data_IF_754119580002
#
_entry.id   IF_754119580002
#
_cell.length_a   1.000
_cell.length_b   1.000
_cell.length_c   1.000
_cell.angle_alpha   90.00
_cell.angle_beta   90.00
_cell.angle_gamma   90.00
#
_symmetry.space_group_name_H-M   'P 1'
#
loop_
_entity.id
_entity.type
_entity.pdbx_description
1 polymer ?
#
# COMPACT_ATOMS: atom_id res chain seq x y z
N UNK A 1 7.28 0.67 10.23
CA UNK A 1 7.78 -0.49 10.43
C UNK A 1 6.91 -1.37 10.99
N UNK A 2 6.59 -0.84 12.40
CA UNK A 2 5.71 -1.54 13.23
C UNK A 2 4.13 -1.32 13.29
N UNK A 3 3.75 -0.72 12.13
CA UNK A 3 2.40 -0.75 11.97
C UNK A 3 1.84 -2.08 10.66
N UNK A 4 3.19 -2.34 9.92
CA UNK A 4 3.39 -3.23 8.81
C UNK A 4 4.00 -4.60 9.48
N UNK A 5 4.25 -4.84 10.60
CA UNK A 5 4.23 -5.91 10.73
C UNK A 5 3.15 -6.72 11.61
N UNK A 6 2.37 -5.58 12.44
CA UNK A 6 1.34 -5.67 13.31
C UNK A 6 0.05 -6.24 12.56
N UNK A 7 0.16 -5.43 11.50
CA UNK A 7 -1.41 -5.74 10.62
C UNK A 7 -1.17 -6.94 9.54
N UNK A 8 0.25 -7.05 9.05
CA UNK A 8 0.81 -8.48 8.38
C UNK A 8 -0.02 -9.61 9.86
N UNK A 9 0.30 -9.95 10.34
CA UNK A 9 0.17 -10.65 11.65
C UNK A 9 -1.68 -10.65 12.05
N UNK A 10 -2.10 -10.06 11.78
CA UNK A 10 -3.51 -9.66 12.12
C UNK A 10 -4.54 -10.13 10.48
N UNK A 11 -4.00 -10.20 9.73
CA UNK A 11 -4.55 -10.13 7.98
C UNK A 11 -4.90 -11.81 7.77
N UNK A 12 -4.88 -12.73 8.36
CA UNK A 12 -5.23 -13.90 8.29
C UNK A 12 -6.23 -14.10 9.48
N UNK A 13 -6.22 -13.41 10.81
CA UNK A 13 -7.69 -13.47 11.45
C UNK A 13 -8.36 -12.64 10.61
N UNK A 14 -8.05 -11.52 10.34
CA UNK A 14 -9.24 -10.81 10.14
C UNK A 14 -9.71 -10.92 8.79
N UNK A 15 -8.95 -11.92 7.43
CA UNK A 15 -9.71 -12.40 6.67
C UNK A 15 -10.94 -13.76 6.78
N UNK A 16 -10.71 -14.48 8.24
CA UNK A 16 -11.70 -15.49 8.42
C UNK A 16 -12.99 -14.57 9.25
N UNK A 17 -12.79 -13.25 9.90
CA UNK A 17 -13.91 -12.93 10.44
C UNK A 17 -14.74 -11.85 9.43
N UNK A 18 -13.86 -11.41 8.41
CA UNK A 18 -15.01 -10.71 7.63
C UNK A 18 -14.97 -11.37 6.12
N UNK A 19 -14.74 -12.47 5.78
CA UNK A 19 -14.39 -13.25 4.91
C UNK A 19 -13.83 -12.85 3.44
N UNK A 20 -12.93 -12.54 3.79
CA UNK A 20 -12.33 -12.16 2.11
C UNK A 20 -11.24 -12.52 1.67
N UNK A 21 -10.81 -13.76 0.72
CA UNK A 21 -9.66 -13.82 0.02
C UNK A 21 -8.03 -13.80 0.63
N UNK A 22 -7.48 -14.30 1.62
CA UNK A 22 -6.11 -14.07 1.96
C UNK A 22 -5.47 -15.33 2.25
N UNK A 23 -4.06 -14.94 1.04
CA UNK A 23 -3.26 -16.21 1.34
C UNK A 23 -2.02 -16.02 1.84
N UNK A 24 -1.20 -16.79 2.79
CA UNK A 24 0.08 -16.48 3.04
C UNK A 24 0.81 -17.63 2.33
N UNK A 25 1.68 -16.82 1.65
CA UNK A 25 2.51 -17.48 0.01
C UNK A 25 3.89 -17.19 0.22
N UNK A 26 3.79 -16.59 1.00
CA UNK A 26 5.65 -16.22 1.47
C UNK A 26 6.13 -14.99 0.74
N UNK A 27 6.99 -14.38 0.65
CA UNK A 27 7.80 -13.88 -0.34
C UNK A 27 9.35 -13.47 -0.37
N UNK A 28 10.15 -13.32 -1.69
CA UNK A 28 11.62 -13.56 -1.63
C UNK A 28 12.00 -12.37 -2.18
N UNK A 29 12.68 -11.71 -1.66
CA UNK A 29 13.67 -10.51 -2.00
C UNK A 29 15.08 -11.25 -2.68
N UNK A 30 14.76 -11.31 -4.12
CA UNK A 30 16.32 -11.61 -5.12
C UNK A 30 17.38 -11.10 -5.13
N UNK A 31 18.58 -11.84 -4.41
CA UNK A 31 19.60 -10.83 -4.49
C UNK A 31 20.09 -11.51 -6.35
N UNK A 32 20.57 -10.58 -6.99
CA UNK A 32 21.05 -11.26 -8.34
C UNK A 32 23.02 -11.37 -8.36
N UNK A 33 23.19 -10.75 -7.70
CA UNK A 33 24.76 -10.37 -7.07
C UNK A 33 25.62 -10.76 -6.58
N UNK A 34 26.49 -11.29 -5.55
CA UNK A 34 27.27 -11.94 -4.95
C UNK A 34 27.80 -10.35 -3.89
N UNK A 35 27.83 -9.56 -5.08
CA UNK A 35 28.49 -7.77 -4.33
C UNK A 35 27.35 -7.68 -3.29
N UNK A 36 25.90 -8.16 -3.92
CA UNK A 36 24.94 -7.24 -2.95
C UNK A 36 24.59 -7.92 -1.76
N UNK A 37 25.22 -9.07 -1.40
CA UNK A 37 25.25 -9.74 -0.41
C UNK A 37 25.30 -9.11 1.26
N UNK A 38 25.63 -7.85 1.17
CA UNK A 38 26.36 -7.03 2.20
C UNK A 38 25.08 -6.22 2.96
N UNK A 39 24.09 -5.72 1.51
CA UNK A 39 22.60 -5.06 1.70
C UNK A 39 21.76 -6.07 1.50
N UNK A 40 21.77 -7.41 1.41
CA UNK A 40 20.43 -8.60 2.19
C UNK A 40 20.59 -8.59 2.71
N UNK A 41 21.94 -8.81 3.87
CA UNK A 41 22.08 -9.33 4.80
C UNK A 41 21.67 -7.64 5.52
N UNK A 42 21.77 -6.61 5.73
CA UNK A 42 21.45 -5.45 6.07
C UNK A 42 19.95 -5.50 5.98
N UNK A 43 19.47 -5.95 4.70
CA UNK A 43 17.88 -5.80 5.11
C UNK A 43 16.87 -6.64 5.66
N UNK A 44 17.87 -8.39 5.84
CA UNK A 44 17.73 -9.34 7.19
C UNK A 44 17.87 -8.92 8.44
N UNK A 45 18.84 -8.33 8.74
CA UNK A 45 19.57 -7.54 10.16
C UNK A 45 17.96 -6.37 10.44
N UNK A 46 17.63 -5.66 9.33
CA UNK A 46 16.74 -4.49 10.14
C UNK A 46 15.30 -5.05 10.01
N UNK A 47 15.07 -6.97 9.17
CA UNK A 47 13.85 -7.10 9.09
C UNK A 47 13.84 -7.94 10.86
N UNK A 48 14.66 -8.44 11.21
CA UNK A 48 14.48 -9.11 13.07
C UNK A 48 14.56 -7.83 13.98
N UNK A 49 15.35 -6.35 13.62
CA UNK A 49 15.01 -5.70 14.36
C UNK A 49 13.37 -5.19 14.64
N UNK A 50 12.72 -4.77 13.37
CA UNK A 50 11.28 -5.10 13.01
C UNK A 50 10.65 -6.16 13.74
N UNK A 51 10.89 -7.05 14.23
CA UNK A 51 10.19 -8.15 14.77
C UNK A 51 9.57 -9.06 13.71
N UNK A 52 10.07 -9.01 12.06
CA UNK A 52 9.28 -10.00 11.04
C UNK A 52 9.49 -11.87 11.61
N UNK A 53 9.09 -12.35 11.59
CA UNK A 53 9.66 -13.69 11.91
C UNK A 53 10.25 -14.32 10.82
N UNK A 54 10.68 -15.50 11.58
CA UNK A 54 11.41 -16.20 10.68
C UNK A 54 11.59 -16.51 9.09
N UNK A 55 12.28 -15.43 9.00
CA UNK A 55 12.98 -14.53 7.94
C UNK A 55 14.56 -15.48 7.80
N UNK A 56 14.86 -15.91 6.53
CA UNK A 56 15.81 -16.91 5.89
C UNK A 56 16.79 -16.47 4.87
N UNK A 57 17.92 -16.35 4.90
CA UNK A 57 18.39 -16.16 3.53
C UNK A 57 18.92 -17.49 3.38
N UNK A 58 18.39 -17.47 1.86
CA UNK A 58 18.64 -18.87 1.06
C UNK A 58 19.59 -18.29 -0.23
N UNK A 59 19.87 -19.84 -0.02
CA UNK A 59 20.99 -20.02 -1.81
C UNK A 59 19.98 -20.25 -2.60
N UNK A 60 20.77 -19.57 -4.06
CA UNK A 60 20.32 -19.83 -5.58
C UNK A 60 19.68 -21.73 -5.40
N UNK A 61 20.24 -22.23 -4.83
CA UNK A 61 19.41 -23.69 -5.19
C UNK A 61 18.46 -24.23 -4.24
N UNK A 62 17.98 -23.42 -3.06
CA UNK A 62 17.10 -23.32 -2.30
C UNK A 62 15.67 -22.79 -2.59
N UNK A 63 16.17 -21.31 -3.53
CA UNK A 63 15.27 -20.51 -4.08
C UNK A 63 14.87 -21.32 -5.77
N UNK A 64 15.40 -21.89 -6.24
CA UNK A 64 14.81 -22.55 -7.43
C UNK A 64 14.32 -24.22 -6.95
N UNK A 65 14.57 -24.55 -5.77
CA UNK A 65 13.78 -25.75 -5.63
C UNK A 65 12.25 -25.10 -4.80
N UNK A 66 12.25 -23.80 -4.50
CA UNK A 66 10.73 -23.35 -4.59
C UNK A 66 10.18 -22.74 -5.57
N UNK A 67 11.02 -21.98 -6.31
CA UNK A 67 10.25 -21.57 -7.29
C UNK A 67 10.86 -22.09 -8.07
N UNK A 68 10.97 -22.76 -9.18
CA UNK A 68 11.64 -23.19 -10.43
C UNK A 68 11.23 -22.16 -11.51
N UNK A 69 11.06 -21.60 -11.91
CA UNK A 69 10.85 -20.16 -12.98
C UNK A 69 11.20 -19.09 -12.99
N UNK A 70 12.04 -19.23 -11.59
CA UNK A 70 13.20 -18.02 -11.45
C UNK A 70 14.23 -18.04 -12.57
N UNK A 71 14.70 -16.89 -12.84
CA UNK A 71 15.99 -16.82 -13.33
C UNK A 71 17.19 -17.00 -12.88
N UNK A 72 17.71 -17.88 -13.73
CA UNK A 72 19.27 -19.12 -13.35
C UNK A 72 20.29 -18.20 -12.84
N UNK A 73 20.03 -16.66 -13.52
CA UNK A 73 21.34 -15.73 -12.75
C UNK A 73 20.83 -15.13 -11.12
N UNK A 74 20.95 -15.70 -10.21
CA UNK A 74 20.33 -15.51 -8.80
C UNK A 74 21.51 -16.33 -7.75
N UNK A 75 22.58 -14.88 -6.99
CA UNK A 75 23.29 -15.46 -6.15
C UNK A 75 22.40 -15.80 -4.98
N UNK A 76 21.22 -15.42 -4.55
CA UNK A 76 20.27 -15.35 -3.38
C UNK A 76 19.35 -14.88 -3.36
N UNK A 77 18.57 -15.12 -2.02
CA UNK A 77 17.38 -14.53 -1.62
C UNK A 77 17.00 -14.68 0.05
N UNK A 78 16.64 -13.34 0.16
CA UNK A 78 15.73 -13.08 1.58
C UNK A 78 14.44 -13.88 1.59
N UNK A 79 14.19 -14.63 2.49
CA UNK A 79 12.93 -15.38 2.41
C UNK A 79 12.19 -14.49 3.89
N UNK A 80 11.10 -14.18 3.26
CA UNK A 80 9.81 -14.24 4.57
C UNK A 80 8.48 -14.78 4.41
N UNK A 81 8.53 -15.66 5.07
CA UNK A 81 7.70 -17.16 5.49
C UNK A 81 6.20 -16.70 5.41
N UNK A 82 6.25 -15.36 6.57
CA UNK A 82 5.11 -14.49 6.73
C UNK A 82 4.04 -13.60 6.38
N UNK A 83 4.89 -13.49 4.79
CA UNK A 83 4.41 -12.34 4.07
C UNK A 83 3.08 -13.13 3.07
N UNK A 84 1.97 -12.33 2.78
CA UNK A 84 0.88 -12.96 2.01
C UNK A 84 0.41 -11.63 1.30
N UNK A 85 -0.74 -12.62 0.17
CA UNK A 85 -1.33 -11.55 -0.60
C UNK A 85 -3.25 -11.43 -0.29
N UNK A 86 -3.28 -10.82 -0.78
CA UNK A 86 -4.85 -10.05 -0.21
C UNK A 86 -5.40 -9.83 -1.65
N UNK A 87 -6.97 -9.79 -1.83
CA UNK A 87 -7.26 -9.26 -2.75
C UNK A 87 -7.73 -7.45 -2.10
N UNK A 88 -7.01 -6.61 -2.60
CA UNK A 88 -7.42 -5.33 -2.26
C UNK A 88 -9.20 -4.42 -1.92
N UNK A 89 -9.88 -4.66 -3.15
CA UNK A 89 -11.01 -4.53 -3.33
C UNK A 89 -12.27 -5.58 -2.23
N UNK A 90 -11.42 -6.90 -2.23
CA UNK A 90 -12.21 -7.32 -1.08
C UNK A 90 -12.39 -7.28 0.19
N UNK A 91 -10.51 -6.96 0.79
CA UNK A 91 -10.65 -6.22 2.08
C UNK A 91 -11.28 -5.03 2.11
N UNK A 92 -11.18 -4.09 1.03
CA UNK A 92 -11.91 -2.71 1.40
C UNK A 92 -13.18 -3.06 1.50
N UNK A 93 -14.06 -3.77 0.40
CA UNK A 93 -15.73 -3.97 0.62
C UNK A 93 -15.61 -4.57 1.98
N UNK A 94 -15.44 -5.94 2.11
CA UNK A 94 -15.32 -6.24 3.86
C UNK A 94 -15.17 -5.70 4.97
N UNK A 95 -14.28 -4.74 4.94
CA UNK A 95 -14.39 -3.73 6.01
C UNK A 95 -15.23 -2.64 5.91
N UNK A 96 -15.76 -1.83 4.89
CA UNK A 96 -16.89 -1.51 4.75
C UNK A 96 -18.36 -1.98 5.45
N UNK A 97 -18.44 -2.98 4.60
CA UNK A 97 -19.46 -3.94 5.22
C UNK A 97 -19.64 -4.04 6.58
N UNK A 98 -18.29 -4.66 7.18
CA UNK A 98 -18.45 -4.35 8.83
C UNK A 98 -18.93 -3.12 9.45
N UNK A 99 -17.97 -2.02 8.55
CA UNK A 99 -18.12 -0.66 8.84
C UNK A 99 -19.93 -0.44 8.66
N UNK A 100 -20.70 -0.80 8.02
CA UNK A 100 -22.00 -0.45 7.73
C UNK A 100 -22.90 -1.02 8.96
N UNK A 101 -22.73 -2.38 8.72
CA UNK A 101 -23.61 -3.30 10.24
C UNK A 101 -23.31 -2.62 10.93
N UNK A 102 -21.83 -2.00 11.65
CA UNK A 102 -22.01 -1.02 12.61
C UNK A 102 -22.76 0.22 12.85
N UNK A 103 -23.14 0.65 11.77
CA UNK A 103 -24.57 1.68 11.95
C UNK A 103 -23.12 2.87 11.28
N UNK A 104 -22.32 2.35 10.65
CA UNK A 104 -21.70 3.97 9.82
C UNK A 104 -22.28 4.24 8.73
N UNK A 105 -22.54 5.08 7.77
CA UNK A 105 -22.92 5.63 6.63
C UNK A 105 -22.08 6.12 5.72
N UNK A 106 -22.29 5.63 4.65
CA UNK A 106 -21.57 6.32 3.41
C UNK A 106 -22.30 6.47 2.63
N UNK A 107 -21.57 8.43 1.99
CA UNK A 107 -22.33 9.12 1.34
C UNK A 107 -21.49 9.42 0.57
N UNK A 108 -22.09 8.77 -0.76
CA UNK A 108 -21.21 8.71 -1.91
C UNK A 108 -21.60 9.43 -3.34
N UNK A 109 -20.54 10.02 -3.72
CA UNK A 109 -20.79 10.95 -4.89
C UNK A 109 -20.94 12.46 -4.28
N UNK A 110 -20.82 12.87 -3.12
CA UNK A 110 -20.61 13.44 -2.22
C UNK A 110 -18.98 14.13 -1.78
N UNK A 111 -18.77 15.09 -3.04
CA UNK A 111 -17.10 15.79 -2.87
C UNK A 111 -17.11 16.95 -1.89
N UNK A 112 -16.20 16.76 -0.89
CA UNK A 112 -15.75 17.82 0.21
C UNK A 112 -15.30 19.16 -0.64
N UNK A 113 -15.72 20.38 -0.53
CA UNK A 113 -15.08 21.28 -1.18
C UNK A 113 -15.11 22.84 -0.18
N UNK A 114 -15.62 22.52 1.40
CA UNK A 114 -14.90 23.14 2.36
C UNK A 114 -15.45 22.83 3.13
N UNK A 115 -14.16 22.90 4.72
CA UNK A 115 -14.61 22.65 5.70
C UNK A 115 -14.56 23.59 6.76
N UNK A 116 -15.37 24.11 7.41
CA UNK A 116 -15.16 25.34 8.67
C UNK A 116 -15.34 24.45 9.71
N UNK A 117 -14.34 25.49 11.08
CA UNK A 117 -14.79 25.03 12.35
C UNK A 117 -15.25 26.43 12.92
N UNK A 118 -16.25 25.93 13.80
CA UNK A 118 -17.02 26.89 14.20
C UNK A 118 -15.75 27.79 15.25
N UNK A 119 -15.79 29.10 15.59
CA UNK A 119 -15.21 29.96 16.09
C UNK A 119 -15.45 29.12 18.21
N UNK A 120 -16.60 29.86 18.42
CA UNK A 120 -16.73 29.78 19.40
C UNK A 120 -17.54 28.11 20.11
N UNK A 121 -17.67 27.06 18.92
CA UNK A 121 -18.07 25.85 19.36
C UNK A 121 -17.09 24.97 19.40
N UNK A 122 -17.68 23.39 19.38
CA UNK A 122 -16.25 22.31 18.94
C UNK A 122 -16.98 21.53 17.93
N UNK A 123 -17.20 22.15 16.61
CA UNK A 123 -18.49 21.94 15.73
C UNK A 123 -17.68 22.12 14.21
N UNK A 124 -17.32 21.06 13.82
CA UNK A 124 -16.85 21.37 12.06
C UNK A 124 -18.25 21.35 11.04
N UNK A 125 -18.29 22.06 9.89
CA UNK A 125 -18.98 22.39 8.65
C UNK A 125 -18.73 21.81 8.08
N UNK A 126 -18.97 20.94 7.39
CA UNK A 126 -18.81 20.53 6.15
C UNK A 126 -19.69 20.58 5.05
N UNK A 127 -19.40 21.01 3.39
CA UNK A 127 -19.78 20.92 2.70
C UNK A 127 -19.39 19.96 1.45
N UNK A 128 -20.64 19.43 1.13
CA UNK A 128 -20.35 18.72 -0.35
C UNK A 128 -21.16 19.08 -1.21
N UNK A 129 -20.93 18.22 -2.63
CA UNK A 129 -21.74 18.78 -3.57
C UNK A 129 -23.43 18.72 -3.26
N UNK A 130 -24.05 17.84 -2.42
CA UNK A 130 -25.11 17.97 -2.44
C UNK A 130 -25.89 18.77 -1.29
N UNK A 131 -24.87 18.30 0.10
CA UNK A 131 -24.79 18.58 1.48
C UNK A 131 -24.78 19.56 2.19
N UNK A 132 -25.03 19.62 3.52
CA UNK A 132 -24.05 19.56 4.47
C UNK A 132 -24.05 19.09 5.95
N UNK A 133 -22.88 18.56 6.18
CA UNK A 133 -23.03 18.20 7.75
C UNK A 133 -22.40 18.58 8.75
N UNK A 134 -22.56 18.61 9.95
CA UNK A 134 -22.10 18.72 10.71
C UNK A 134 -21.11 17.78 11.96
N UNK A 135 -19.94 18.06 12.45
CA UNK A 135 -19.58 16.86 13.02
C UNK A 135 -18.68 17.65 13.88
N UNK A 136 -18.38 16.75 15.66
CA UNK A 136 -16.91 17.43 16.55
C UNK A 136 -16.11 16.79 16.34
N UNK A 137 -15.72 15.76 15.20
CA UNK A 137 -14.33 15.42 14.72
C UNK A 137 -14.43 15.08 13.20
N UNK A 138 -13.48 15.23 12.48
CA UNK A 138 -13.19 15.00 11.10
C UNK A 138 -11.88 14.45 10.96
N UNK A 139 -11.83 13.02 10.31
CA UNK A 139 -10.69 12.50 9.65
C UNK A 139 -10.87 12.65 8.77
N UNK A 140 -9.34 13.21 7.67
CA UNK A 140 -8.73 13.64 7.07
C UNK A 140 -8.08 11.92 6.37
N UNK A 141 -8.97 11.01 5.13
CA UNK A 141 -8.00 9.78 4.82
C UNK A 141 -8.19 10.21 2.86
N UNK A 142 -8.71 11.32 3.02
CA UNK A 142 -8.20 11.64 1.36
C UNK A 142 -7.57 11.38 0.29
N UNK A 143 -6.77 10.35 0.95
CA UNK A 143 -5.87 9.88 0.15
C UNK A 143 -4.60 10.74 -0.75
N UNK A 144 -4.67 10.62 -1.87
CA UNK A 144 -4.16 11.84 -2.86
C UNK A 144 -4.47 13.39 -2.67
N UNK A 145 -5.76 13.50 -1.98
CA UNK A 145 -6.28 15.23 -1.83
C UNK A 145 -6.13 15.34 -0.25
N UNK A 146 -5.65 14.47 0.18
CA UNK A 146 -5.52 15.06 1.94
C UNK A 146 -4.82 16.23 2.45
N UNK A 147 -3.75 16.82 1.38
CA UNK A 147 -3.63 17.97 1.70
C UNK A 147 -4.30 19.24 1.13
N UNK A 148 -4.84 18.78 -0.16
CA UNK A 148 -6.05 20.06 0.15
C UNK A 148 -6.85 20.35 0.89
N UNK A 149 -7.34 18.95 1.31
CA UNK A 149 -8.67 18.79 2.41
C UNK A 149 -7.61 19.72 3.88
N UNK A 150 -6.69 19.27 4.25
CA UNK A 150 -5.85 19.45 5.55
C UNK A 150 -5.71 21.30 5.20
N UNK A 151 -5.45 21.95 3.74
CA UNK A 151 -5.43 23.21 3.74
C UNK A 151 -6.98 24.10 3.82
N UNK A 152 -8.01 23.50 3.19
CA UNK A 152 -9.36 24.03 3.53
C UNK A 152 -9.57 24.38 5.33
N UNK A 153 -8.80 23.54 6.02
CA UNK A 153 -9.08 23.31 7.94
C UNK A 153 -8.34 24.85 8.19
N UNK A 154 -6.91 24.73 7.93
CA UNK A 154 -5.61 25.19 8.43
C UNK A 154 -5.27 26.35 7.40
N UNK A 155 -5.43 26.43 6.29
CA UNK A 155 -5.26 27.45 5.60
C UNK A 155 -3.99 27.63 4.97
N UNK A 156 -2.93 26.32 5.37
CA UNK A 156 -1.81 26.40 4.64
C UNK A 156 -1.75 24.74 5.20
N UNK A 157 -0.36 24.17 4.07
CA UNK A 157 0.10 22.72 3.83
C UNK A 157 1.49 23.05 4.47
N UNK A 158 1.90 21.78 6.01
CA UNK A 158 3.03 21.17 6.31
C UNK A 158 3.30 20.92 5.17
N UNK A 159 5.14 21.20 5.23
CA UNK A 159 5.91 20.27 4.46
C UNK A 159 5.84 18.75 4.41
N UNK A 160 5.62 18.44 5.35
CA UNK A 160 6.04 16.85 5.59
C UNK A 160 4.38 16.16 5.16
N UNK A 161 3.79 16.91 4.88
CA UNK A 161 2.08 16.56 4.39
C UNK A 161 2.17 17.22 3.06
N UNK A 162 2.64 17.72 1.91
CA UNK A 162 2.48 17.92 0.94
C UNK A 162 2.55 16.69 0.06
N UNK A 163 1.74 16.32 -1.03
CA UNK A 163 1.28 14.97 -1.55
C UNK A 163 1.58 15.13 -2.68
N UNK A 164 2.70 14.10 -3.39
CA UNK A 164 2.96 13.86 -4.74
C UNK A 164 1.84 12.79 -5.37
N UNK A 165 1.50 12.90 -6.17
CA UNK A 165 0.50 11.68 -6.70
C UNK A 165 1.97 10.91 -7.70
N UNK A 166 2.18 9.83 -6.71
CA UNK A 166 3.22 8.39 -7.46
C UNK A 166 2.13 7.76 -8.39
N UNK A 167 2.38 7.33 -9.42
CA UNK A 167 1.95 6.78 -10.42
C UNK A 167 2.36 5.15 -10.23
N UNK A 168 1.91 4.17 -10.15
CA UNK A 168 2.20 2.54 -10.47
C UNK A 168 1.47 2.14 -11.47
N UNK A 169 2.08 1.99 -12.57
CA UNK A 169 1.23 0.87 -13.83
C UNK A 169 1.99 -0.21 -13.45
N UNK A 170 0.33 -1.40 -13.51
CA UNK A 170 0.61 -2.58 -13.53
C UNK A 170 0.20 -3.34 -14.65
N UNK A 171 0.43 -4.86 -14.91
CA UNK A 171 -0.09 -5.54 -15.82
C UNK A 171 -0.35 -7.07 -15.32
N UNK A 172 -1.92 -7.40 -15.26
CA UNK A 172 -2.26 -8.29 -14.92
C UNK A 172 -2.52 -9.42 -16.37
N UNK A 173 -1.56 -10.60 -15.72
CA UNK A 173 -1.25 -11.35 -16.76
C UNK A 173 -2.57 -12.77 -16.41
N UNK A 174 -3.07 -13.43 -17.34
CA UNK A 174 -4.01 -14.50 -17.59
C UNK A 174 -3.43 -15.81 -16.29
N UNK A 175 -4.92 -16.66 -16.13
CA UNK A 175 -4.63 -17.05 -15.14
C UNK A 175 -3.34 -18.59 -15.39
N UNK A 176 -3.16 -18.84 -16.94
CA UNK A 176 -2.41 -19.81 -17.32
C UNK A 176 -1.14 -19.38 -16.72
N UNK A 177 -0.31 -18.13 -16.24
CA UNK A 177 0.60 -17.63 -15.79
C UNK A 177 0.74 -17.57 -14.38
N UNK A 178 -0.50 -17.81 -13.12
CA UNK A 178 -0.36 -17.89 -12.40
C UNK A 178 0.47 -18.82 -11.45
N UNK A 179 0.88 -19.90 -12.24
CA UNK A 179 1.76 -20.84 -11.62
C UNK A 179 3.13 -20.56 -11.13
N UNK A 180 3.59 -19.63 -12.16
CA UNK A 180 5.22 -19.38 -12.54
C UNK A 180 5.63 -18.70 -11.32
N UNK A 181 5.19 -18.52 -10.53
CA UNK A 181 5.52 -17.96 -9.18
C UNK A 181 4.43 -18.32 -8.21
N UNK A 182 5.03 -18.80 -6.89
CA UNK A 182 3.94 -19.36 -5.58
C UNK A 182 4.01 -17.67 -4.60
N UNK A 183 5.32 -17.66 -4.40
CA UNK A 183 5.64 -16.24 -3.62
C UNK A 183 5.63 -14.90 -4.27
N UNK A 184 5.84 -14.00 -3.64
CA UNK A 184 5.47 -13.14 -4.02
C UNK A 184 7.48 -12.87 -4.19
N UNK A 185 7.45 -12.17 -5.34
CA UNK A 185 9.35 -12.07 -5.74
C UNK A 185 9.25 -10.29 -6.12
N UNK A 186 10.18 -9.71 -4.85
CA UNK A 186 10.58 -8.67 -5.23
C UNK A 186 12.51 -8.72 -5.78
N UNK A 187 12.56 -7.53 -5.88
CA UNK A 187 14.08 -6.94 -6.27
C UNK A 187 15.12 -6.52 -5.21
N UNK A 188 15.69 -6.95 -4.93
CA UNK A 188 16.90 -6.17 -3.95
C UNK A 188 16.70 -4.68 -4.52
N UNK A 189 16.68 -3.69 -3.75
CA UNK A 189 16.90 -2.08 -4.46
C UNK A 189 18.16 -2.09 -4.82
N UNK A 190 18.39 -1.88 -6.42
CA UNK A 190 19.88 -0.93 -6.63
C UNK A 190 20.06 0.39 -6.98
N UNK A 191 21.31 1.12 -6.69
CA UNK A 191 20.83 2.26 -7.38
C UNK A 191 20.31 2.85 -8.23
N UNK A 192 19.82 1.73 -9.07
CA UNK A 192 18.72 1.73 -9.99
C UNK A 192 17.42 2.03 -10.34
N UNK A 193 16.99 2.64 -8.59
CA UNK A 193 15.59 2.05 -7.48
C UNK A 193 15.19 0.87 -7.43
N UNK A 194 13.84 1.01 -6.65
CA UNK A 194 13.21 0.03 -6.65
C UNK A 194 12.81 -1.29 -8.08
N UNK A 195 13.11 -2.52 -7.83
CA UNK A 195 12.82 -3.66 -8.71
C UNK A 195 11.16 -2.93 -8.77
N UNK A 196 10.90 -4.13 -9.59
CA UNK A 196 9.30 -4.47 -10.24
C UNK A 196 9.32 -5.98 -9.33
N UNK A 197 7.89 -6.06 -8.74
CA UNK A 197 7.09 -7.17 -8.41
C UNK A 197 6.73 -7.86 -9.61
N UNK A 198 6.75 -9.60 -9.19
CA UNK A 198 5.99 -10.37 -9.51
C UNK A 198 5.43 -11.26 -8.37
N UNK A 199 3.88 -11.39 -8.53
CA UNK A 199 3.05 -11.52 -7.33
C UNK A 199 1.73 -12.83 -8.04
N UNK A 200 1.38 -13.69 -7.90
CA UNK A 200 0.53 -14.75 -8.21
C UNK A 200 -0.61 -13.57 -7.44
N UNK A 201 -2.23 -13.86 -7.89
CA UNK A 201 -3.05 -12.77 -7.08
C UNK A 201 -4.00 -14.11 -6.07
N UNK A 202 -4.66 -13.98 -5.25
CA UNK A 202 -5.54 -14.50 -4.75
C UNK A 202 -6.89 -15.32 -5.81
N UNK A 203 -6.73 -14.35 -7.16
CA UNK A 203 -7.37 -15.48 -8.03
C UNK A 203 -6.61 -16.26 -9.12
N UNK A 204 -5.78 -16.31 -8.90
CA UNK A 204 -5.13 -17.10 -9.56
C UNK A 204 -4.33 -16.90 -10.83
N UNK A 205 -3.95 -15.27 -11.06
CA UNK A 205 -3.54 -14.40 -11.99
C UNK A 205 -2.18 -14.18 -11.44
N UNK A 206 -1.15 -14.00 -12.52
CA UNK A 206 0.10 -13.04 -11.90
C UNK A 206 -0.27 -11.56 -12.09
N UNK A 207 -0.01 -10.85 -11.57
CA UNK A 207 -0.03 -9.44 -11.27
C UNK A 207 1.90 -9.28 -11.32
N UNK A 208 2.07 -8.37 -12.30
CA UNK A 208 3.37 -7.87 -12.50
C UNK A 208 3.38 -6.26 -12.59
N UNK A 209 4.47 -5.57 -11.77
CA UNK A 209 4.75 -3.76 -11.01
C UNK A 209 5.09 -3.86 -10.13
N UNK A 210 4.43 -2.56 -9.75
CA UNK A 210 4.42 -1.33 -10.13
C UNK A 210 5.23 -0.82 -11.13
N UNK A 211 5.31 0.32 -11.37
CA UNK A 211 6.37 1.51 -11.75
C UNK A 211 6.71 2.38 -10.58
N UNK A 212 6.97 2.96 -10.85
CA UNK A 212 7.44 3.95 -9.91
C UNK A 212 7.39 6.08 -10.36
N UNK A 213 6.49 6.67 -10.50
CA UNK A 213 6.64 7.79 -11.57
C UNK A 213 5.86 9.10 -10.80
N UNK A 214 6.27 10.04 -10.06
CA UNK A 214 6.08 10.94 -9.63
C UNK A 214 5.43 12.09 -10.38
N UNK A 215 4.22 12.44 -10.55
CA UNK A 215 3.46 12.78 -11.49
C UNK A 215 2.79 14.29 -10.97
N UNK A 216 2.45 15.33 -11.61
CA UNK A 216 1.38 16.82 -11.17
C UNK A 216 -0.12 16.42 -11.31
N UNK A 217 -0.13 15.66 -11.87
CA UNK A 217 -1.58 15.23 -12.04
C UNK A 217 -2.13 14.01 -11.22
N UNK A 218 -3.11 14.56 -10.04
CA UNK A 218 -3.44 13.27 -9.16
C UNK A 218 -4.91 12.99 -9.74
N UNK A 219 -5.03 12.91 -10.98
CA UNK A 219 -5.79 12.29 -11.72
C UNK A 219 -5.36 11.34 -12.49
N UNK A 220 -4.35 11.18 -12.86
CA UNK A 220 -3.19 10.64 -14.26
C UNK A 220 -3.55 9.19 -13.30
N UNK A 221 -4.42 8.77 -13.78
CA UNK A 221 -4.87 7.20 -13.63
C UNK A 221 -4.55 5.99 -14.77
N UNK A 222 -3.75 6.80 -16.11
CA UNK A 222 -3.92 6.24 -17.47
C UNK A 222 -2.25 5.54 -17.30
N UNK A 223 -2.10 4.56 -18.24
CA UNK A 223 -0.67 3.37 -18.32
C UNK A 223 -0.01 4.06 -19.32
N UNK A 224 1.01 4.17 -19.85
CA UNK A 224 1.50 5.01 -20.71
C UNK A 224 2.84 3.47 -21.17
N UNK A 225 2.95 3.72 -22.43
CA UNK A 225 3.78 2.71 -23.40
C UNK A 225 4.96 2.25 -22.82
N UNK A 226 6.01 3.06 -22.37
CA UNK A 226 6.88 3.29 -21.78
C UNK A 226 7.23 2.39 -20.19
N UNK A 227 6.47 2.89 -19.49
CA UNK A 227 5.97 2.12 -18.42
C UNK A 227 5.54 0.53 -18.53
N UNK A 228 4.75 0.58 -19.40
CA UNK A 228 4.11 -0.79 -19.68
C UNK A 228 5.58 -1.82 -19.97
N UNK A 229 6.21 -1.65 -21.28
CA UNK A 229 7.37 -1.85 -21.60
C UNK A 229 8.91 -2.16 -20.34
N UNK A 230 9.07 -1.17 -19.58
CA UNK A 230 9.38 -1.37 -18.16
C UNK A 230 9.40 -2.45 -17.50
N UNK A 231 7.62 -2.27 -17.36
CA UNK A 231 7.34 -3.38 -16.25
C UNK A 231 7.60 -4.91 -16.76
N UNK A 232 7.55 -5.28 -18.36
CA UNK A 232 7.75 -6.15 -18.69
C UNK A 232 9.26 -6.73 -18.61
N UNK A 233 10.07 -5.43 -19.09
CA UNK A 233 11.70 -5.71 -19.26
C UNK A 233 12.38 -6.07 -17.84
N UNK A 234 11.61 -5.32 -16.68
CA UNK A 234 11.82 -5.86 -15.32
C UNK A 234 11.83 -6.76 -14.51
N UNK A 235 10.34 -7.16 -15.12
CA UNK A 235 9.82 -8.13 -14.49
C UNK A 235 10.60 -9.11 -14.75
N UNK A 236 10.84 -9.29 -15.86
CA UNK A 236 11.79 -10.70 -16.93
C UNK A 236 12.99 -10.97 -16.37
N UNK A 237 13.62 -9.80 -15.64
CA UNK A 237 14.76 -10.39 -14.59
C UNK A 237 14.59 -11.40 -13.79
N UNK A 238 13.40 -11.64 -13.22
CA UNK A 238 12.85 -12.11 -12.00
C UNK A 238 12.46 -13.49 -13.10
N UNK A 239 11.07 -13.19 -13.60
CA UNK A 239 10.95 -14.47 -14.31
C UNK A 239 11.12 -14.32 -15.65
N UNK A 240 12.28 -15.01 -16.13
CA UNK A 240 12.50 -14.81 -17.85
C UNK A 240 11.49 -15.20 -18.78
N UNK A 241 10.63 -16.07 -18.52
CA UNK A 241 9.31 -16.56 -18.98
C UNK A 241 8.08 -15.60 -19.23
N UNK A 242 7.99 -14.43 -18.29
CA UNK A 242 6.53 -13.88 -18.67
C UNK A 242 6.61 -13.31 -20.42
N UNK A 243 5.56 -13.30 -20.41
CA UNK A 243 5.12 -13.39 -22.17
C UNK A 243 4.28 -12.58 -22.30
N UNK A 244 4.50 -10.91 -22.45
CA UNK A 244 3.50 -9.33 -23.39
C UNK A 244 2.20 -10.33 -23.91
N UNK A 245 2.47 -11.08 -24.24
CA UNK A 245 1.29 -11.50 -25.22
C UNK A 245 0.22 -12.59 -24.10
N UNK A 246 0.52 -12.74 -23.08
CA UNK A 246 -0.07 -13.33 -21.70
C UNK A 246 -1.17 -12.14 -21.18
N UNK A 247 -0.67 -10.82 -21.40
CA UNK A 247 -1.57 -9.53 -20.39
C UNK A 247 -2.96 -10.02 -20.75
N UNK A 248 -3.67 -9.77 -20.14
CA UNK A 248 -5.12 -9.33 -19.79
C UNK A 248 -5.22 -7.91 -19.83
N UNK A 249 -5.16 -7.45 -19.05
CA UNK A 249 -5.12 -6.15 -18.71
C UNK A 249 -4.00 -5.42 -18.32
N UNK A 250 -3.71 -4.11 -18.22
CA UNK A 250 -3.15 -3.04 -17.58
C UNK A 250 -4.02 -2.38 -16.91
N UNK A 251 -2.98 -1.45 -15.83
CA UNK A 251 -4.29 -0.73 -14.71
C UNK A 251 -2.90 0.39 -14.36
N UNK A 252 -3.12 1.71 -13.48
CA UNK A 252 -2.60 2.38 -12.95
C UNK A 252 -3.24 2.73 -11.49
N UNK A 253 -2.34 3.08 -10.51
CA UNK A 253 -3.10 4.10 -9.53
C UNK A 253 -2.01 4.87 -9.31
N UNK A 254 -2.64 5.91 -7.65
CA UNK A 254 -1.78 6.66 -7.63
C UNK A 254 -1.22 6.49 -6.02
N UNK A 255 -0.06 6.72 -5.79
CA UNK A 255 -0.17 6.33 -4.31
C UNK A 255 -0.08 7.76 -3.58
N UNK A 256 -0.01 8.55 -2.90
CA UNK A 256 -0.29 9.42 -1.79
C UNK A 256 0.87 9.83 -1.33
N UNK A 257 2.35 10.06 -1.93
CA UNK A 257 3.36 10.07 -1.53
C UNK A 257 3.47 11.36 -0.43
N UNK A 258 3.91 11.09 0.59
CA UNK A 258 4.31 12.30 1.35
C UNK A 258 5.97 12.73 1.36
N UNK A 259 5.78 14.05 1.33
CA UNK A 259 6.79 14.75 1.00
C UNK A 259 7.90 14.47 2.81
N UNK A 260 7.00 14.03 3.78
CA UNK A 260 8.03 13.57 4.96
C UNK A 260 8.57 12.71 5.11
N UNK A 261 8.41 11.43 3.78
CA UNK A 261 8.85 10.40 3.82
C UNK A 261 7.94 8.99 4.73
N UNK A 262 7.29 9.32 5.27
CA UNK A 262 6.27 8.25 6.27
C UNK A 262 4.75 8.93 6.29
N UNK A 263 3.81 8.16 6.73
CA UNK A 263 2.45 8.62 7.03
C UNK A 263 2.45 9.79 8.29
N UNK A 264 1.59 10.14 7.47
CA UNK A 264 1.32 11.34 8.23
C UNK A 264 -0.20 11.77 9.22
N UNK A 265 0.04 10.85 10.17
CA UNK A 265 -1.32 10.34 10.87
C UNK A 265 -0.89 10.61 12.57
N UNK A 266 -1.97 12.23 12.42
CA UNK A 266 -1.78 12.88 13.94
C UNK A 266 -2.99 13.99 14.00
N UNK A 267 -3.77 13.92 15.03
CA UNK A 267 -4.49 15.13 15.38
C UNK A 267 -3.88 16.70 15.25
N UNK A 268 -4.28 17.60 14.59
CA UNK A 268 -3.99 19.32 14.41
C UNK A 268 -4.42 20.10 15.47
N UNK A 269 -2.99 20.31 15.66
CA UNK A 269 -3.11 21.32 17.15
C UNK A 269 -3.44 22.56 16.97
N UNK A 270 -3.37 23.14 15.95
CA UNK A 270 -3.95 24.24 15.63
C UNK A 270 -5.79 24.69 15.55
N UNK A 271 -6.31 23.31 14.60
CA UNK A 271 -7.58 22.94 15.09
C UNK A 271 -8.08 21.56 15.53
N UNK A 272 -8.19 21.29 16.73
CA UNK A 272 -8.12 20.09 17.75
C UNK A 272 -9.48 19.54 17.44
N UNK A 273 -9.87 18.35 17.02
CA UNK A 273 -10.66 17.21 16.50
C UNK A 273 -10.73 17.23 14.95
N UNK A 274 -9.46 17.91 14.39
CA UNK A 274 -9.39 17.52 12.72
C UNK A 274 -8.00 16.53 12.97
N UNK A 275 -8.02 15.51 12.51
CA UNK A 275 -7.31 14.66 12.66
C UNK A 275 -6.85 13.81 10.99
N UNK A 276 -5.53 13.96 10.89
CA UNK A 276 -5.10 13.64 9.16
C UNK A 276 -4.83 11.82 9.37
N UNK A 277 -5.08 11.33 8.15
CA UNK A 277 -4.45 10.36 7.81
C UNK A 277 -3.89 10.22 6.71
N UNK A 278 -2.72 10.38 6.30
CA UNK A 278 -2.42 10.90 5.06
C UNK A 278 -1.05 10.38 4.48
N UNK A 279 -0.53 10.42 3.64
CA UNK A 279 0.73 10.37 3.10
C UNK A 279 0.98 8.43 2.84
N UNK A 280 -0.66 7.77 2.81
CA UNK A 280 -0.53 6.55 3.21
C UNK A 280 -0.38 6.04 1.58
N UNK A 281 1.14 5.45 1.57
CA UNK A 281 1.31 4.55 0.48
C UNK A 281 1.99 2.94 0.36
N UNK A 282 2.42 2.18 0.18
CA UNK A 282 2.55 1.47 0.29
C UNK A 282 3.94 1.60 1.62
N UNK A 283 4.05 0.59 2.59
CA UNK A 283 2.87 -0.47 2.89
C UNK A 283 1.43 -0.76 3.29
N UNK A 284 0.93 0.90 3.06
CA UNK A 284 -0.30 1.18 3.40
C UNK A 284 -1.86 -0.15 3.72
N UNK A 285 -1.94 -0.90 2.53
CA UNK A 285 -3.13 -2.01 3.02
C UNK A 285 -2.49 -3.19 3.66
N UNK A 286 -1.14 -3.40 4.64
CA UNK A 286 -1.35 -4.51 5.26
C UNK A 286 -1.02 -3.68 6.66
N UNK A 287 -0.78 -1.90 6.68
CA UNK A 287 -1.00 -1.61 7.50
C UNK A 287 -2.17 -0.96 8.37
N UNK A 288 -3.19 -1.11 6.92
CA UNK A 288 -4.50 -0.51 7.22
C UNK A 288 -5.63 -1.07 8.58
N UNK A 289 -5.36 -1.98 8.88
CA UNK A 289 -6.37 -2.33 10.17
C UNK A 289 -5.61 -2.06 11.45
N UNK A 290 -4.50 -1.85 11.59
CA UNK A 290 -3.61 -1.30 12.61
C UNK A 290 -3.93 0.50 13.14
N UNK A 291 -3.67 1.21 11.49
CA UNK A 291 -4.21 2.24 11.43
C UNK A 291 -5.24 3.02 11.57
N UNK A 292 -6.44 2.11 11.41
CA UNK A 292 -7.59 2.31 12.21
C UNK A 292 -8.25 2.20 13.45
N UNK A 293 -7.24 1.23 14.16
CA UNK A 293 -7.34 1.12 15.38
C UNK A 293 -6.74 2.32 16.09
N UNK A 294 -5.46 2.46 15.51
CA UNK A 294 -4.28 3.89 16.45
C UNK A 294 -5.41 5.22 15.91
N UNK A 295 -6.20 5.31 15.02
CA UNK A 295 -6.81 6.64 14.28
C UNK A 295 -7.97 6.59 15.77
N UNK A 296 -8.80 4.97 15.69
CA UNK A 296 -9.67 5.45 17.22
C UNK A 296 -9.59 5.63 18.46
N UNK A 297 -8.15 5.39 18.83
CA UNK A 297 -7.57 6.28 20.02
C UNK A 297 -7.52 7.47 20.15
N UNK A 298 -6.56 7.87 18.36
CA UNK A 298 -6.87 9.64 18.89
C UNK A 298 -8.13 10.39 18.54
N UNK A 299 -8.96 9.42 17.98
CA UNK A 299 -10.45 10.34 18.67
C UNK A 299 -10.80 10.49 19.40
N UNK A 300 -10.86 9.24 20.28
CA UNK A 300 -11.07 8.83 22.01
C UNK A 300 -10.38 10.21 22.57
N UNK A 301 -9.18 10.42 22.87
CA UNK A 301 -8.53 11.08 23.05
C UNK A 301 -9.30 12.35 22.88
N UNK A 302 -9.85 12.85 21.84
CA UNK A 302 -10.16 14.55 21.36
C UNK A 302 -11.64 14.47 21.89
N UNK A 303 -12.42 12.89 22.35
CA UNK A 303 -13.73 13.16 22.90
C UNK A 303 -13.74 13.44 24.34
N UNK A 304 -12.22 13.26 25.24
CA UNK A 304 -12.29 13.26 26.50
C UNK A 304 -11.83 14.74 26.87
N UNK A 305 -11.67 15.75 25.74
CA UNK A 305 -11.10 17.06 25.96
C UNK A 305 -12.67 18.21 26.11
#
# INVERSE_FOLDING_TARGET
>A
AKLNVEGSRRMAALSKELDFHYENNGSLVLMFEEEDRDSLQALYDKGQVNGVEDLQILTSKQVHEMEPHITEQLAGALYAPTAGIVCPFGLTIALAENAYDNGVRFEFGQEVFKIEKEELGNLFTIWTTDHKYEARIVINAAGVYADAIHEMVTGEIPDALKIVARRGQYMLMDKTEGHLVKSTIFQLPTKMGKGILVTPTVHGNLLVGPTAEDIDDKEGTNTTREGLEGVIEKGSMSVPTLSPRKVITSFSGLRAHSMGNDFYIKGCDEVPGFIDVAGIESPGLSCAPVIGEYVAELVKEHLTL
#
